data_IF_816844610107
#
_entry.id   IF_816844610107
#
_cell.length_a   1.000
_cell.length_b   1.000
_cell.length_c   1.000
_cell.angle_alpha   90.00
_cell.angle_beta   90.00
_cell.angle_gamma   90.00
#
_symmetry.space_group_name_H-M   'P 1'
#
loop_
_entity.id
_entity.type
_entity.pdbx_description
1 polymer ?
#
# COMPACT_ATOMS: atom_id res chain seq x y z
N UNK A 1 26.85 -47.14 -13.36
CA UNK A 1 25.98 -46.44 -13.78
C UNK A 1 25.50 -45.36 -13.01
N UNK A 2 25.90 -43.97 -12.65
CA UNK A 2 25.23 -43.32 -11.47
C UNK A 2 24.09 -42.34 -11.76
N UNK A 3 23.03 -42.70 -10.97
CA UNK A 3 21.80 -42.01 -11.60
C UNK A 3 21.98 -40.43 -10.57
N UNK A 4 21.66 -39.38 -11.40
CA UNK A 4 21.92 -38.04 -10.90
C UNK A 4 20.29 -37.28 -10.67
N UNK A 5 19.67 -37.55 -9.56
CA UNK A 5 18.42 -37.20 -9.01
C UNK A 5 18.51 -35.87 -8.90
N UNK A 6 17.50 -35.20 -10.50
CA UNK A 6 17.80 -34.17 -10.25
C UNK A 6 16.11 -33.43 -9.29
N UNK A 7 16.87 -32.60 -8.22
CA UNK A 7 15.80 -32.11 -7.09
C UNK A 7 15.10 -30.87 -8.02
N UNK A 8 13.97 -30.71 -8.34
CA UNK A 8 12.84 -29.82 -9.18
C UNK A 8 12.42 -29.03 -7.33
N UNK A 9 12.98 -27.90 -7.27
CA UNK A 9 12.86 -26.66 -6.53
C UNK A 9 11.51 -26.25 -7.46
N UNK A 10 10.20 -26.88 -7.40
CA UNK A 10 9.27 -25.82 -7.40
C UNK A 10 9.51 -24.20 -6.22
N UNK A 11 9.50 -23.28 -7.32
CA UNK A 11 9.53 -22.10 -6.49
C UNK A 11 7.92 -21.68 -6.25
N UNK A 12 8.02 -21.84 -4.60
CA UNK A 12 6.50 -21.41 -4.35
C UNK A 12 6.25 -19.93 -4.62
N UNK A 13 4.87 -19.95 -5.36
CA UNK A 13 4.61 -18.85 -5.55
C UNK A 13 4.30 -17.87 -4.08
N UNK A 14 5.04 -16.82 -3.69
CA UNK A 14 4.08 -16.07 -2.49
C UNK A 14 3.02 -15.62 -2.77
N UNK A 15 1.89 -16.14 -2.28
CA UNK A 15 0.59 -15.76 -2.17
C UNK A 15 0.32 -14.17 -1.23
N UNK A 16 0.33 -13.36 -1.79
CA UNK A 16 0.75 -11.79 -1.21
C UNK A 16 -0.62 -11.74 -1.35
N UNK A 17 -1.64 -11.72 -0.38
CA UNK A 17 -2.81 -10.84 -0.31
C UNK A 17 -2.92 -9.31 -1.30
N UNK A 18 -3.87 -9.13 -1.89
CA UNK A 18 -3.57 -7.54 -2.57
C UNK A 18 -5.20 -7.49 -2.52
N UNK A 19 -5.04 -5.81 -2.18
CA UNK A 19 -5.99 -4.92 -1.84
C UNK A 19 -6.70 -4.72 -3.56
N UNK A 20 -8.24 -4.40 -4.05
CA UNK A 20 -8.79 -3.97 -4.56
C UNK A 20 -8.39 -3.17 -5.68
N UNK A 21 -8.70 -3.18 -6.70
CA UNK A 21 -8.23 -1.19 -7.40
C UNK A 21 -7.39 -1.47 -8.18
N UNK A 22 -6.26 -2.46 -8.03
CA UNK A 22 -5.14 -2.38 -8.80
C UNK A 22 -5.15 -2.75 -10.28
N UNK A 23 -4.75 -1.36 -10.84
CA UNK A 23 -5.32 -1.21 -12.35
C UNK A 23 -3.82 -2.47 -13.07
N UNK A 24 -4.09 -3.00 -14.35
CA UNK A 24 -3.08 -3.31 -15.34
C UNK A 24 -1.80 -2.62 -15.33
N UNK A 25 -0.79 -3.44 -15.33
CA UNK A 25 0.31 -2.54 -16.06
C UNK A 25 -0.01 -1.40 -17.11
N UNK A 26 -0.59 -2.12 -18.35
CA UNK A 26 -0.83 -0.90 -19.22
C UNK A 26 -1.85 0.19 -18.87
N UNK A 27 -2.88 0.16 -18.34
CA UNK A 27 -3.58 0.48 -17.39
C UNK A 27 -2.91 1.51 -16.41
N UNK A 28 -2.22 1.03 -15.65
CA UNK A 28 -1.45 2.09 -14.70
C UNK A 28 0.07 2.59 -15.34
N UNK A 29 0.62 2.14 -16.61
CA UNK A 29 1.49 3.60 -17.16
C UNK A 29 0.69 4.58 -18.11
N UNK A 30 -0.73 4.27 -18.48
CA UNK A 30 -1.57 5.46 -19.26
C UNK A 30 -2.20 6.19 -18.10
N UNK A 31 -2.05 5.94 -16.75
CA UNK A 31 -2.62 6.32 -15.55
C UNK A 31 -1.42 7.47 -15.12
N UNK A 32 -0.13 7.02 -14.99
CA UNK A 32 0.79 7.81 -14.64
C UNK A 32 1.65 9.09 -15.92
N UNK A 33 1.35 8.66 -17.72
CA UNK A 33 0.85 9.56 -18.25
C UNK A 33 -0.06 10.67 -18.02
N UNK A 34 -0.88 10.73 -17.56
CA UNK A 34 -1.93 11.80 -17.13
C UNK A 34 -1.55 12.33 -16.00
N UNK A 35 -0.58 11.59 -14.69
CA UNK A 35 -0.36 12.56 -13.73
C UNK A 35 -0.21 13.92 -13.82
N UNK A 36 -0.50 14.91 -12.87
CA UNK A 36 -0.14 16.15 -12.88
C UNK A 36 1.10 16.15 -12.28
N UNK A 37 2.25 16.25 -12.98
CA UNK A 37 3.80 16.73 -12.59
C UNK A 37 4.02 18.12 -12.02
N UNK A 38 4.27 18.27 -10.69
CA UNK A 38 4.26 19.97 -10.53
C UNK A 38 5.51 19.73 -9.12
N UNK A 39 6.34 20.79 -8.58
CA UNK A 39 7.10 20.91 -7.40
C UNK A 39 6.29 21.02 -6.37
N UNK A 40 6.71 20.04 -5.40
CA UNK A 40 5.83 19.54 -4.19
C UNK A 40 6.72 20.17 -3.12
N UNK A 41 5.96 21.15 -2.23
CA UNK A 41 6.81 21.86 -0.90
C UNK A 41 6.08 21.67 0.28
N UNK A 42 6.80 21.32 1.43
CA UNK A 42 6.79 20.82 2.35
C UNK A 42 7.09 22.27 3.29
N UNK A 43 5.65 22.79 3.58
CA UNK A 43 5.84 24.04 4.64
C UNK A 43 6.29 23.83 6.03
N UNK A 44 5.83 22.52 6.69
CA UNK A 44 5.87 22.02 7.76
C UNK A 44 4.43 21.97 8.18
N UNK A 45 3.29 21.65 7.34
CA UNK A 45 1.71 22.54 7.77
C UNK A 45 1.47 21.10 7.74
N UNK A 46 1.97 20.09 7.42
CA UNK A 46 1.39 19.14 8.08
C UNK A 46 0.97 18.49 9.03
N UNK A 47 -0.56 18.17 9.79
CA UNK A 47 -0.48 18.31 11.00
C UNK A 47 -1.65 15.97 10.13
N UNK A 48 -1.34 15.06 11.19
CA UNK A 48 -1.78 13.34 10.51
C UNK A 48 -3.27 13.55 11.53
N UNK A 49 -3.57 14.68 12.41
CA UNK A 49 -4.76 14.57 13.00
C UNK A 49 -5.84 14.90 11.95
N UNK A 50 -5.35 16.08 11.03
CA UNK A 50 -6.66 16.25 9.88
C UNK A 50 -6.75 15.10 8.81
N UNK A 51 -6.35 13.98 9.17
CA UNK A 51 -6.79 12.51 8.64
C UNK A 51 -7.32 11.37 9.82
N UNK A 52 -8.52 11.92 10.18
CA UNK A 52 -9.25 10.53 10.91
C UNK A 52 -9.37 9.29 10.12
N UNK A 53 -8.87 8.51 11.26
CA UNK A 53 -8.12 7.00 10.39
C UNK A 53 -8.63 6.28 10.81
N UNK A 54 -8.97 4.99 10.51
CA UNK A 54 -9.27 3.89 11.57
C UNK A 54 -10.67 4.06 11.56
N UNK A 55 -11.40 4.49 10.97
CA UNK A 55 -13.21 4.86 11.37
C UNK A 55 -13.61 3.09 10.70
N UNK A 56 -14.67 2.72 11.27
CA UNK A 56 -15.87 1.79 11.20
C UNK A 56 -15.79 1.76 9.24
N UNK A 57 -15.74 0.87 9.06
CA UNK A 57 -15.89 0.28 7.74
C UNK A 57 -17.98 0.36 8.09
N UNK A 58 -18.14 1.19 6.80
CA UNK A 58 -19.82 1.06 6.66
C UNK A 58 -20.93 0.26 6.49
N UNK A 59 -20.13 -1.25 5.89
CA UNK A 59 -20.52 -2.28 5.58
C UNK A 59 -20.58 -2.84 6.80
N UNK A 60 -19.48 -3.25 7.28
CA UNK A 60 -18.88 -3.86 8.98
C UNK A 60 -18.36 -3.03 9.94
N UNK A 61 -19.85 -2.19 10.61
CA UNK A 61 -19.24 -1.60 11.70
C UNK A 61 -18.74 -2.06 12.66
N UNK A 62 -18.32 -2.89 13.41
CA UNK A 62 -17.28 -3.28 14.35
C UNK A 62 -16.22 -3.54 13.59
N UNK A 63 -15.70 -3.75 12.81
CA UNK A 63 -14.32 -3.64 12.27
C UNK A 63 -14.02 -2.12 11.77
N UNK A 64 -13.16 -1.32 12.18
CA UNK A 64 -12.52 -0.72 11.90
C UNK A 64 -11.53 -0.67 10.48
N UNK A 65 -11.41 0.12 9.45
CA UNK A 65 -10.75 0.15 8.25
C UNK A 65 -9.41 -0.71 8.59
N UNK A 66 -8.72 -0.33 9.59
CA UNK A 66 -7.43 -0.94 9.81
C UNK A 66 -7.90 -2.49 10.05
N UNK A 67 -8.67 -3.57 11.02
CA UNK A 67 -8.86 -4.40 11.09
C UNK A 67 -9.57 -5.00 9.99
N UNK A 68 -10.12 -4.26 9.47
CA UNK A 68 -10.85 -4.74 8.00
C UNK A 68 -9.72 -5.44 6.85
N UNK A 69 -8.55 -4.72 7.06
CA UNK A 69 -7.14 -4.95 5.78
C UNK A 69 -6.81 -6.10 6.74
N UNK A 70 -6.50 -5.89 8.06
CA UNK A 70 -6.27 -7.49 8.36
C UNK A 70 -6.21 -8.51 8.63
N UNK A 71 -7.95 -8.20 8.51
CA UNK A 71 -8.36 -9.71 7.82
C UNK A 71 -8.29 -10.13 6.62
N UNK A 72 -8.39 -8.76 5.58
CA UNK A 72 -8.67 -9.54 4.20
C UNK A 72 -7.25 -9.43 4.15
N UNK A 73 -6.31 -9.22 4.66
CA UNK A 73 -4.53 -9.38 3.72
C UNK A 73 -3.92 -10.72 4.43
N UNK A 74 -4.51 -11.07 5.68
CA UNK A 74 -4.02 -12.40 6.07
C UNK A 74 -4.84 -13.62 5.78
N UNK A 75 -3.88 -14.28 6.02
CA UNK A 75 -4.44 -16.34 5.75
C UNK A 75 -4.42 -16.54 6.90
N UNK A 76 -5.77 -17.58 6.51
CA UNK A 76 -6.62 -18.05 7.70
C UNK A 76 -6.77 -16.95 8.98
N UNK A 77 -6.93 -16.17 8.47
CA UNK A 77 -7.37 -15.08 9.86
C UNK A 77 -8.66 -15.52 10.60
N UNK A 78 -8.71 -15.82 11.58
CA UNK A 78 -9.59 -15.86 12.84
C UNK A 78 -10.19 -14.28 13.92
N UNK A 79 -11.18 -13.94 13.82
CA UNK A 79 -11.29 -12.15 14.12
C UNK A 79 -12.51 -12.16 15.69
N UNK A 80 -11.76 -11.49 16.89
CA UNK A 80 -13.03 -11.70 17.56
C UNK A 80 -14.29 -10.83 17.41
N UNK A 81 -15.19 -10.52 18.32
CA UNK A 81 -16.48 -9.73 18.26
C UNK A 81 -16.29 -8.28 17.56
N UNK A 82 -14.93 -7.82 18.30
CA UNK A 82 -14.23 -6.39 17.71
C UNK A 82 -13.65 -6.61 16.47
N UNK A 83 -13.40 -7.84 15.72
CA UNK A 83 -13.36 -7.90 14.16
C UNK A 83 -11.54 -7.66 14.82
N UNK A 84 -10.93 -7.47 15.87
CA UNK A 84 -9.41 -7.84 15.84
C UNK A 84 -9.16 -9.19 15.76
N UNK A 85 -8.15 -9.34 14.85
CA UNK A 85 -7.50 -10.67 14.55
C UNK A 85 -6.89 -11.98 15.81
N UNK A 86 -7.03 -12.81 16.19
CA UNK A 86 -6.82 -13.50 17.29
C UNK A 86 -5.92 -14.82 16.77
N UNK A 87 -5.87 -14.68 15.18
CA UNK A 87 -5.12 -16.22 14.72
C UNK A 87 -5.01 -14.91 13.36
N UNK A 88 -3.48 -16.07 12.51
CA UNK A 88 -3.43 -15.87 11.32
C UNK A 88 -2.18 -15.56 11.21
N UNK A 89 -1.82 -15.85 9.88
CA UNK A 89 -0.40 -14.97 9.20
C UNK A 89 -0.34 -13.80 8.04
N UNK A 90 -0.13 -12.89 7.68
CA UNK A 90 0.49 -12.05 7.33
C UNK A 90 1.60 -12.14 6.46
N UNK A 91 1.75 -12.04 5.23
CA UNK A 91 3.12 -11.84 4.49
C UNK A 91 3.27 -10.35 4.09
N UNK A 92 4.10 -9.87 4.16
CA UNK A 92 4.38 -8.64 4.08
C UNK A 92 4.64 -8.11 2.67
N UNK A 93 4.05 -7.70 1.58
CA UNK A 93 4.26 -7.39 0.36
C UNK A 93 5.77 -6.49 -0.04
N UNK A 94 5.93 -5.95 1.07
CA UNK A 94 7.64 -5.00 0.71
C UNK A 94 8.71 -5.70 0.69
N UNK A 95 8.50 -6.84 1.85
CA UNK A 95 10.05 -7.46 2.19
C UNK A 95 9.58 -8.97 2.18
N UNK A 96 8.18 -9.28 1.71
CA UNK A 96 8.30 -11.00 1.50
C UNK A 96 7.91 -11.75 3.13
N UNK A 97 8.14 -11.50 4.22
CA UNK A 97 8.23 -11.71 5.46
C UNK A 97 7.27 -12.31 6.04
N UNK A 98 6.90 -13.08 6.66
CA UNK A 98 5.35 -13.62 7.25
C UNK A 98 5.58 -13.44 8.87
N UNK A 99 4.73 -12.58 9.01
CA UNK A 99 4.16 -12.26 10.43
C UNK A 99 2.79 -13.36 10.77
N UNK A 100 3.36 -13.73 12.41
CA UNK A 100 1.90 -14.17 12.92
C UNK A 100 1.13 -13.71 14.23
N UNK A 101 2.32 -12.44 14.97
CA UNK A 101 1.51 -11.59 16.19
C UNK A 101 1.04 -10.95 15.18
N UNK A 102 -0.64 -10.92 15.41
CA UNK A 102 -1.20 -9.48 14.38
C UNK A 102 -0.82 -7.91 14.97
N UNK A 103 -1.02 -7.67 16.22
CA UNK A 103 0.01 -6.65 16.61
C UNK A 103 1.38 -6.30 16.65
N UNK A 104 1.93 -7.22 15.69
CA UNK A 104 3.23 -7.29 14.97
C UNK A 104 3.12 -6.48 13.29
N UNK A 105 1.53 -6.59 12.85
CA UNK A 105 1.42 -6.03 11.49
C UNK A 105 1.10 -4.53 11.45
N UNK A 106 1.88 -4.00 10.65
CA UNK A 106 1.23 -2.49 10.35
C UNK A 106 0.64 -2.48 9.46
N UNK A 107 -0.49 -1.67 9.49
CA UNK A 107 -1.27 -1.25 8.01
C UNK A 107 -0.86 0.42 7.51
N UNK A 108 -0.17 0.30 6.32
CA UNK A 108 0.53 0.72 5.55
C UNK A 108 -0.67 1.87 4.89
N UNK A 109 -0.70 3.05 4.88
CA UNK A 109 -0.85 4.09 3.67
C UNK A 109 -0.06 4.07 2.29
N UNK A 110 -0.15 3.20 1.13
CA UNK A 110 0.39 3.49 0.13
C UNK A 110 0.93 4.49 -0.33
N UNK A 111 0.27 5.79 -0.68
CA UNK A 111 0.34 6.53 -0.32
C UNK A 111 0.22 7.24 0.82
N UNK A 112 1.37 7.89 1.43
CA UNK A 112 1.22 8.19 3.24
C UNK A 112 0.58 9.49 3.21
N UNK A 113 0.10 9.48 4.11
CA UNK A 113 -0.72 10.68 4.59
C UNK A 113 -0.37 11.76 4.02
N UNK A 114 1.09 12.19 4.69
CA UNK A 114 1.94 13.57 4.45
C UNK A 114 2.14 13.75 2.70
N UNK A 115 2.35 12.52 2.26
CA UNK A 115 2.84 12.64 1.07
C UNK A 115 1.71 13.36 0.14
N UNK A 116 0.23 12.26 0.64
CA UNK A 116 -0.54 13.19 0.13
C UNK A 116 -0.94 14.41 0.57
N UNK A 117 -0.73 15.16 1.35
CA UNK A 117 -0.82 16.44 1.57
C UNK A 117 -0.13 17.63 1.25
N UNK A 118 1.08 17.52 0.39
CA UNK A 118 1.80 17.68 -0.17
C UNK A 118 2.12 17.85 -1.45
N UNK A 119 1.05 16.57 -2.04
CA UNK A 119 0.48 16.70 -3.39
C UNK A 119 -0.65 17.07 -3.71
N UNK A 120 -1.69 17.35 -2.78
CA UNK A 120 -2.91 18.48 -2.97
C UNK A 120 -3.76 18.01 -1.37
N UNK A 121 -3.66 17.59 -0.87
CA UNK A 121 -4.53 17.31 0.01
C UNK A 121 -4.96 18.01 1.31
N UNK A 122 -3.32 18.67 1.18
CA UNK A 122 -3.49 20.46 2.05
C UNK A 122 -4.67 21.38 2.02
N UNK A 123 -5.37 20.92 0.52
CA UNK A 123 -6.48 21.76 0.14
C UNK A 123 -7.98 21.65 0.21
N UNK A 124 -8.13 20.17 0.51
CA UNK A 124 -9.40 19.17 1.07
C UNK A 124 -9.87 19.73 1.81
N UNK A 125 -11.18 19.28 2.01
CA UNK A 125 -11.87 19.08 3.59
C UNK A 125 -11.73 18.06 4.19
N UNK A 126 -11.76 18.00 5.63
CA UNK A 126 -11.16 16.98 6.40
C UNK A 126 -11.79 15.22 6.20
N UNK A 127 -13.29 15.14 5.49
CA UNK A 127 -14.61 14.63 5.05
C UNK A 127 -13.64 13.98 4.38
N UNK A 128 -12.80 14.75 2.85
CA UNK A 128 -12.18 14.04 1.95
C UNK A 128 -10.98 13.10 2.76
N UNK A 129 -10.13 13.61 3.53
CA UNK A 129 -8.62 13.76 3.85
C UNK A 129 -9.22 11.85 4.63
N UNK A 130 -10.65 12.04 5.42
CA UNK A 130 -11.08 10.55 6.30
C UNK A 130 -11.39 9.60 5.23
N UNK A 131 -11.86 9.72 3.95
CA UNK A 131 -12.51 9.08 2.94
C UNK A 131 -10.97 8.68 2.71
N UNK A 132 -9.82 9.51 1.88
CA UNK A 132 -8.59 8.82 1.53
C UNK A 132 -7.49 7.97 2.88
N UNK A 133 -7.93 8.37 3.77
CA UNK A 133 -7.38 7.42 4.56
C UNK A 133 -7.95 6.18 5.72
N UNK A 134 -9.10 6.15 4.89
CA UNK A 134 -9.68 4.72 5.39
C UNK A 134 -10.12 3.97 3.73
N UNK A 135 -9.67 4.05 2.77
CA UNK A 135 -10.17 4.04 1.60
C UNK A 135 -9.67 2.50 1.31
N UNK A 136 -10.47 1.42 1.52
CA UNK A 136 -10.61 0.01 1.62
C UNK A 136 -10.99 -0.43 0.20
N UNK A 137 -11.50 0.13 -0.75
CA UNK A 137 -11.84 -0.10 -2.28
C UNK A 137 -10.77 -0.06 -3.18
N UNK A 138 -9.47 0.99 -3.27
CA UNK A 138 -8.59 0.91 -4.08
C UNK A 138 -7.24 0.83 -3.14
N UNK A 139 -6.04 0.51 -3.69
CA UNK A 139 -5.03 0.02 -3.34
C UNK A 139 -4.34 0.92 -2.57
N UNK A 140 -5.16 1.11 -1.30
CA UNK A 140 -4.62 2.57 -0.23
C UNK A 140 -3.85 1.96 1.26
N UNK A 141 -4.76 0.88 1.54
CA UNK A 141 -4.25 0.43 2.45
C UNK A 141 -3.76 -1.26 2.12
N UNK A 142 -2.76 -1.84 3.34
CA UNK A 142 -2.07 -2.56 2.81
C UNK A 142 -1.40 -3.59 4.36
N UNK A 143 -1.62 -4.46 4.79
CA UNK A 143 -0.95 -5.09 6.01
C UNK A 143 0.76 -5.39 5.30
N UNK A 144 1.33 -4.87 6.54
CA UNK A 144 3.07 -4.80 6.41
C UNK A 144 3.83 -5.16 7.58
N UNK A 145 4.99 -5.75 7.32
CA UNK A 145 5.78 -5.65 8.52
C UNK A 145 6.54 -4.07 9.27
N UNK A 146 6.56 -3.63 10.21
CA UNK A 146 6.66 -2.59 10.72
C UNK A 146 8.07 -2.23 10.57
N UNK A 147 9.03 -2.99 10.23
CA UNK A 147 10.67 -2.52 10.24
C UNK A 147 10.30 -2.00 8.51
N UNK A 148 9.48 -2.25 7.91
CA UNK A 148 10.03 -2.10 6.51
C UNK A 148 8.80 -0.70 6.14
N UNK A 149 8.01 -1.00 6.68
CA UNK A 149 6.85 0.59 6.72
C UNK A 149 7.52 1.70 7.42
N UNK A 150 7.94 1.57 8.13
CA UNK A 150 8.79 2.72 9.33
C UNK A 150 9.87 3.03 8.39
N UNK A 151 10.39 2.31 7.44
CA UNK A 151 11.53 2.78 6.36
C UNK A 151 11.15 3.28 5.17
N UNK A 152 9.79 2.77 5.21
CA UNK A 152 9.20 3.81 4.14
C UNK A 152 8.69 5.04 4.59
N UNK A 153 8.46 5.52 5.56
CA UNK A 153 7.43 6.65 6.26
C UNK A 153 6.70 7.38 5.06
N UNK A 154 6.78 8.54 4.96
CA UNK A 154 6.45 9.59 4.33
C UNK A 154 6.89 9.45 2.73
N UNK A 155 7.91 8.60 2.82
CA UNK A 155 8.53 8.88 1.31
C UNK A 155 7.98 8.54 -0.11
N UNK A 156 8.42 8.84 -1.05
CA UNK A 156 7.88 8.85 -2.70
C UNK A 156 8.92 7.71 -3.06
N UNK A 157 8.15 7.28 -4.11
CA UNK A 157 9.12 5.99 -4.45
C UNK A 157 10.27 6.52 -5.21
N UNK A 158 10.67 7.38 -5.42
CA UNK A 158 11.94 8.37 -5.65
C UNK A 158 13.16 8.35 -5.02
N UNK A 159 12.11 7.98 -3.65
CA UNK A 159 13.26 8.18 -2.32
C UNK A 159 13.25 6.69 -1.47
N UNK A 160 12.12 6.26 -1.61
CA UNK A 160 12.22 4.28 -1.06
C UNK A 160 11.47 3.72 -2.03
N UNK A 161 11.92 2.68 -2.02
CA UNK A 161 11.20 1.26 -2.61
C UNK A 161 11.36 0.02 -1.97
N UNK A 162 10.09 -0.72 -2.18
CA UNK A 162 10.10 -2.18 -1.49
C UNK A 162 11.94 -2.76 -1.53
N UNK A 163 12.24 -3.28 -0.45
CA UNK A 163 13.54 -4.41 -1.16
C UNK A 163 12.93 -5.24 -1.51
N UNK A 164 11.80 -5.90 -1.50
CA UNK A 164 11.00 -7.06 -2.38
C UNK A 164 11.22 -6.83 -3.99
N UNK A 165 12.00 -6.78 -4.96
CA UNK A 165 11.85 -6.34 -6.30
C UNK A 165 10.73 -7.25 -7.29
N UNK A 166 10.50 -7.91 -6.72
CA UNK A 166 9.10 -8.20 -6.98
C UNK A 166 7.88 -8.08 -7.30
N UNK A 167 7.94 -7.00 -5.89
CA UNK A 167 6.65 -6.23 -5.68
C UNK A 167 6.60 -4.64 -6.56
N UNK A 168 7.60 -4.49 -7.12
CA UNK A 168 7.78 -3.43 -8.54
C UNK A 168 6.96 -3.19 -8.86
N UNK A 169 6.41 -3.56 -9.88
CA UNK A 169 5.08 -3.51 -10.65
C UNK A 169 4.05 -3.38 -10.34
N UNK A 170 3.48 -3.90 -9.10
CA UNK A 170 1.98 -3.92 -7.95
C UNK A 170 2.46 -2.63 -7.18
N UNK A 171 3.58 -2.29 -6.79
CA UNK A 171 3.56 -0.82 -5.83
C UNK A 171 3.55 0.16 -6.93
N UNK A 172 3.91 0.05 -8.04
CA UNK A 172 3.88 1.53 -8.25
C UNK A 172 2.29 1.69 -9.57
N UNK A 173 2.07 0.40 -9.67
CA UNK A 173 0.50 0.19 -10.69
C UNK A 173 -0.27 0.64 -9.05
N UNK A 174 -0.47 0.72 -8.01
CA UNK A 174 -1.44 0.98 -6.94
C UNK A 174 -0.72 2.40 -6.24
N UNK A 175 0.25 2.92 -6.02
CA UNK A 175 0.60 4.13 -6.05
C UNK A 175 0.07 5.06 -7.37
N UNK A 176 0.49 4.86 -8.35
CA UNK A 176 -0.49 5.62 -9.25
C UNK A 176 -2.08 5.08 -9.31
N UNK A 177 -2.69 4.44 -9.13
CA UNK A 177 -4.11 4.16 -9.03
C UNK A 177 -4.54 5.10 -7.89
N UNK A 178 -3.88 5.07 -6.85
CA UNK A 178 -4.43 6.29 -5.47
C UNK A 178 -3.98 7.52 -5.54
N UNK A 179 -2.80 8.14 -6.89
CA UNK A 179 -2.66 9.49 -7.37
C UNK A 179 -3.68 9.66 -8.20
N UNK A 180 -3.97 8.89 -8.83
CA UNK A 180 -5.12 9.20 -10.41
C UNK A 180 -6.73 8.84 -9.82
N UNK A 181 -6.58 8.53 -8.93
CA UNK A 181 -8.09 8.54 -7.64
C UNK A 181 -8.44 9.71 -7.24
N UNK A 182 -7.31 9.97 -6.42
CA UNK A 182 -7.41 11.34 -5.66
C UNK A 182 -7.09 12.51 -6.28
N UNK A 183 -6.85 12.49 -7.94
CA UNK A 183 -6.14 13.60 -8.56
C UNK A 183 -4.70 14.25 -7.38
N UNK A 184 -4.35 13.36 -7.36
CA UNK A 184 -2.17 13.94 -6.53
C UNK A 184 -1.54 14.12 -7.40
N UNK A 185 -0.80 15.13 -7.14
CA UNK A 185 0.17 15.74 -8.17
C UNK A 185 1.51 14.63 -7.49
N UNK A 186 2.48 14.60 -8.58
CA UNK A 186 3.38 13.60 -8.66
C UNK A 186 4.87 14.78 -8.83
N UNK A 187 6.16 14.69 -7.95
CA UNK A 187 7.07 15.71 -9.28
C UNK A 187 7.71 14.43 -10.34
N UNK A 188 8.46 14.98 -10.75
CA UNK A 188 8.88 14.73 -12.33
C UNK A 188 10.17 13.30 -11.62
N UNK A 189 11.12 13.37 -10.57
CA UNK A 189 11.47 12.50 -10.20
C UNK A 189 10.98 10.97 -9.63
N UNK A 190 9.69 11.71 -9.02
CA UNK A 190 8.75 10.10 -8.57
C UNK A 190 8.52 9.34 -9.96
N UNK A 191 7.93 10.65 -10.70
CA UNK A 191 7.36 9.96 -12.38
C UNK A 191 8.52 8.95 -12.62
N UNK A 192 9.76 9.01 -12.71
CA UNK A 192 10.97 8.09 -13.55
C UNK A 192 10.70 6.97 -12.47
N UNK A 193 10.85 7.33 -11.40
CA UNK A 193 10.69 6.07 -9.97
C UNK A 193 9.37 4.95 -10.59
N UNK A 194 8.16 5.64 -10.97
CA UNK A 194 7.33 4.80 -10.86
C UNK A 194 7.19 4.35 -12.50
N UNK A 195 8.11 5.04 -13.33
CA UNK A 195 8.29 4.69 -15.09
C UNK A 195 9.04 3.06 -14.51
N UNK A 196 10.32 3.23 -13.74
CA UNK A 196 11.06 2.31 -13.86
C UNK A 196 10.99 1.23 -13.17
N UNK A 197 9.97 1.34 -12.11
CA UNK A 197 9.35 0.45 -11.42
C UNK A 197 8.43 -0.52 -12.45
N UNK A 198 7.65 0.29 -12.96
CA UNK A 198 6.53 -0.55 -14.45
C UNK A 198 6.73 -0.87 -14.99
N UNK A 199 8.24 -1.11 -15.62
CA UNK A 199 9.17 -1.74 -16.65
C UNK A 199 9.54 -2.97 -15.72
N UNK A 200 9.39 -3.56 -14.62
CA UNK A 200 9.49 -5.19 -14.05
C UNK A 200 8.45 -5.66 -14.65
N UNK A 201 6.98 -4.94 -14.54
CA UNK A 201 5.73 -5.73 -15.47
C UNK A 201 6.60 -6.17 -16.99
#
# INVERSE_FOLDING_TARGET
MKFLTAIILSAATLVVATPPGIPSASSAKSLLGRLTVATLTDDGSYDRALFPHWEPVPSETQCSAREWVLRRDGNNVKVGSDCYPTSGSWTCPYSGKTITAAGSVDIDHMVPLKNAWISGASTWTTARRETFANDIDHPQLWATDASTNRAKGDNSPDKWKPPLTSFYCTYASSWVAIKSTYSLKITSAEKTALTSMLNTC
#
